data_IF_622808265834
#
_entry.id   IF_622808265834
#
_cell.length_a   1.000
_cell.length_b   1.000
_cell.length_c   1.000
_cell.angle_alpha   90.00
_cell.angle_beta   90.00
_cell.angle_gamma   90.00
#
_symmetry.space_group_name_H-M   'P 1'
#
loop_
_entity.id
_entity.type
_entity.pdbx_description
1 polymer ?
#
# COMPACT_ATOMS: atom_id res chain seq x y z
N UNK A 1 4.81 16.92 22.58
CA UNK A 1 4.64 15.85 22.27
C UNK A 1 3.02 15.59 22.23
N UNK A 2 2.37 15.31 21.17
CA UNK A 2 0.94 14.46 21.24
C UNK A 2 1.06 13.47 20.51
N UNK A 3 0.63 12.33 20.97
CA UNK A 3 0.27 10.85 20.53
C UNK A 3 -1.14 10.66 19.78
N UNK A 4 -0.74 10.18 18.73
CA UNK A 4 -2.04 9.14 18.25
C UNK A 4 -3.13 10.57 17.61
N UNK A 5 -3.00 12.09 16.54
CA UNK A 5 -3.70 11.78 15.80
C UNK A 5 -3.81 11.52 14.33
N UNK A 6 -3.71 10.47 14.08
CA UNK A 6 -4.01 9.72 12.95
C UNK A 6 -4.94 10.56 12.04
N UNK A 7 -4.29 11.23 10.84
CA UNK A 7 -4.69 12.53 9.90
C UNK A 7 -6.00 11.51 9.54
N UNK A 8 -7.46 11.67 9.50
CA UNK A 8 -8.43 10.92 8.78
C UNK A 8 -8.36 11.27 7.49
N UNK A 9 -8.01 10.98 6.58
CA UNK A 9 -8.06 11.17 5.04
C UNK A 9 -6.36 10.48 4.89
N UNK A 10 -5.31 10.02 5.33
CA UNK A 10 -4.46 10.18 4.90
C UNK A 10 -4.09 8.76 4.01
N UNK A 11 -3.99 8.95 2.64
CA UNK A 11 -3.35 8.35 1.84
C UNK A 11 -2.07 7.42 1.85
N UNK A 12 -1.55 5.98 1.88
CA UNK A 12 -0.59 5.94 1.44
C UNK A 12 -0.28 5.14 -0.01
N UNK A 13 1.29 5.42 0.15
CA UNK A 13 1.81 4.69 -1.44
C UNK A 13 2.71 3.45 -0.93
N UNK A 14 2.34 2.47 -1.42
CA UNK A 14 3.84 1.74 -1.58
C UNK A 14 3.88 1.03 -2.81
N UNK A 15 5.38 1.28 -3.45
CA UNK A 15 5.84 0.61 -4.41
C UNK A 15 6.88 -0.15 -4.63
N UNK A 16 5.84 -1.53 -5.15
CA UNK A 16 6.68 -2.78 -4.93
C UNK A 16 7.36 -3.36 -6.22
N UNK A 17 8.02 -3.92 -6.42
CA UNK A 17 8.98 -4.09 -7.41
C UNK A 17 8.07 -5.34 -8.03
N UNK A 18 8.34 -5.50 -9.36
CA UNK A 18 7.64 -6.59 -10.17
C UNK A 18 6.09 -5.80 -10.93
N UNK A 19 5.05 -6.57 -11.41
CA UNK A 19 4.30 -6.27 -11.92
C UNK A 19 3.37 -7.43 -10.92
N UNK A 20 2.11 -6.76 -10.60
CA UNK A 20 1.25 -7.25 -9.64
C UNK A 20 0.01 -7.94 -10.73
N UNK A 21 -0.33 -9.34 -10.48
CA UNK A 21 -1.04 -10.01 -11.53
C UNK A 21 -2.29 -9.55 -10.94
N UNK A 22 -3.24 -9.76 -11.68
CA UNK A 22 -5.00 -8.83 -11.45
C UNK A 22 -5.73 -9.87 -10.11
N UNK A 23 -4.79 -11.29 -10.74
CA UNK A 23 -5.25 -11.80 -9.10
C UNK A 23 -4.95 -11.51 -7.63
N UNK A 24 -3.37 -10.99 -7.60
CA UNK A 24 -3.04 -10.38 -6.46
C UNK A 24 -3.83 -8.90 -6.34
N UNK A 25 -4.02 -8.28 -7.24
CA UNK A 25 -4.81 -6.72 -7.15
C UNK A 25 -5.85 -7.41 -6.33
N UNK A 26 -7.13 -8.23 -6.50
CA UNK A 26 -8.02 -9.06 -5.88
C UNK A 26 -7.96 -8.89 -4.89
N UNK A 27 -6.88 -9.66 -3.89
CA UNK A 27 -6.18 -9.70 -3.00
C UNK A 27 -6.55 -8.07 -2.04
N UNK A 28 -6.77 -7.12 -2.72
CA UNK A 28 -6.31 -5.52 -1.83
C UNK A 28 -7.68 -4.98 -2.86
N UNK A 29 -8.81 -5.24 -2.56
CA UNK A 29 -10.14 -4.29 -3.06
C UNK A 29 -10.19 -2.75 -2.39
N UNK A 30 -9.95 -2.91 -1.20
CA UNK A 30 -9.45 -1.75 -0.44
C UNK A 30 -8.38 -0.64 -0.82
N UNK A 31 -7.33 -1.38 -1.82
CA UNK A 31 -6.10 -0.20 -2.33
C UNK A 31 -6.45 -0.34 -3.68
N UNK A 32 -6.12 1.23 -4.31
CA UNK A 32 -6.12 1.19 -6.20
C UNK A 32 -4.34 0.87 -6.28
N UNK A 33 -4.29 0.58 -7.27
CA UNK A 33 -3.43 -0.33 -8.09
C UNK A 33 -2.83 0.99 -9.48
N UNK A 34 -1.48 1.49 -9.35
CA UNK A 34 -1.23 2.35 -10.39
C UNK A 34 0.14 1.10 -10.96
N UNK A 35 0.04 0.95 -12.06
CA UNK A 35 0.81 0.17 -12.92
C UNK A 35 1.72 1.78 -13.74
N UNK A 36 3.01 1.75 -12.84
CA UNK A 36 4.30 2.83 -13.18
C UNK A 36 5.16 2.18 -13.55
N UNK A 37 5.87 3.24 -15.02
CA UNK A 37 7.26 2.78 -15.58
C UNK A 37 8.31 2.33 -14.76
N UNK A 38 9.13 0.98 -15.68
CA UNK A 38 9.80 0.20 -14.97
C UNK A 38 9.00 -0.46 -14.02
N UNK A 39 10.02 -1.81 -14.00
CA UNK A 39 9.33 -3.07 -13.38
C UNK A 39 8.64 -2.91 -11.80
N UNK A 40 8.02 -1.98 -11.59
CA UNK A 40 7.22 -1.76 -10.29
C UNK A 40 5.71 -2.01 -10.74
N UNK A 41 5.16 -1.74 -9.08
CA UNK A 41 4.06 -1.72 -8.95
C UNK A 41 3.79 -0.58 -7.97
N UNK A 42 2.74 0.94 -7.95
CA UNK A 42 2.42 1.60 -7.47
C UNK A 42 1.09 1.10 -6.63
N UNK A 43 0.87 0.49 -5.11
CA UNK A 43 -0.09 0.49 -4.91
C UNK A 43 -0.97 1.80 -3.93
N UNK A 44 -2.27 2.27 -3.56
CA UNK A 44 -1.90 3.71 -2.70
C UNK A 44 -3.69 3.32 -2.65
N UNK A 45 -3.63 3.70 -1.30
CA UNK A 45 -5.63 3.31 -0.65
C UNK A 45 -5.17 4.40 0.49
N UNK A 46 -6.24 4.92 1.07
CA UNK A 46 -6.87 5.88 2.69
C UNK A 46 -6.56 4.29 4.34
N UNK A 47 -5.63 4.63 4.42
CA UNK A 47 -5.28 3.64 5.40
C UNK A 47 -5.79 4.38 6.42
N UNK A 48 -7.08 3.56 7.32
CA UNK A 48 -7.64 4.17 8.54
C UNK A 48 -6.77 4.40 9.49
N UNK A 49 -5.98 3.07 9.82
CA UNK A 49 -5.15 2.52 11.31
C UNK A 49 -4.36 2.22 11.09
N UNK A 50 -3.12 2.17 11.88
CA UNK A 50 -1.70 0.91 11.54
C UNK A 50 -2.49 -0.76 12.05
N UNK A 51 -3.15 -0.78 11.96
CA UNK A 51 -3.34 -2.40 12.32
C UNK A 51 -3.94 -2.71 10.48
N UNK A 52 -4.68 -1.65 10.28
CA UNK A 52 -4.95 -1.79 8.47
C UNK A 52 -3.43 -2.17 7.97
N UNK A 53 -2.89 -1.21 8.06
CA UNK A 53 -1.45 -0.71 7.68
C UNK A 53 -0.35 -1.78 7.59
N UNK A 54 -0.64 -2.94 8.87
CA UNK A 54 -0.08 -3.85 8.85
C UNK A 54 -0.78 -5.34 8.82
N UNK A 55 -2.00 -5.30 8.35
CA UNK A 55 -2.71 -6.23 7.51
C UNK A 55 -2.26 -6.17 6.01
N UNK A 56 -1.99 -4.87 5.57
CA UNK A 56 -1.61 -4.91 3.89
C UNK A 56 -0.22 -5.50 4.17
N UNK A 57 0.66 -4.99 4.97
CA UNK A 57 2.00 -5.45 4.70
C UNK A 57 2.35 -6.95 5.00
N UNK A 58 1.55 -7.38 5.62
CA UNK A 58 1.37 -9.14 6.28
C UNK A 58 1.18 -9.86 4.84
N UNK A 59 0.25 -9.55 4.15
CA UNK A 59 -0.59 -9.69 2.88
C UNK A 59 0.50 -9.22 1.44
N UNK A 60 1.20 -8.81 1.51
CA UNK A 60 2.23 -8.47 1.04
C UNK A 60 3.43 -9.47 0.72
N UNK A 61 4.07 -9.61 2.41
CA UNK A 61 4.94 -10.55 2.58
C UNK A 61 4.71 -11.83 2.26
N UNK A 62 2.94 -12.32 2.64
CA UNK A 62 2.49 -13.64 2.24
C UNK A 62 2.38 -13.95 0.65
N UNK A 63 1.98 -12.87 -0.01
CA UNK A 63 2.48 -13.10 -1.00
C UNK A 63 3.74 -13.24 -2.41
N UNK A 64 4.78 -12.43 -1.38
CA UNK A 64 6.33 -12.66 -1.47
C UNK A 64 6.39 -11.58 -2.79
N UNK A 65 5.69 -10.37 -1.97
CA UNK A 65 5.63 -8.72 -2.63
C UNK A 65 6.82 -8.32 -2.43
N UNK A 66 7.80 -7.51 -3.21
CA UNK A 66 8.72 -6.77 -2.30
C UNK A 66 8.30 -5.71 -2.03
N UNK A 67 8.16 -4.85 -1.14
CA UNK A 67 7.97 -3.67 -1.07
C UNK A 67 9.41 -2.56 -1.05
N UNK A 68 9.41 -1.60 -1.81
CA UNK A 68 10.50 -0.90 -2.36
C UNK A 68 10.27 0.38 -1.60
N UNK A 69 9.34 1.11 -1.67
CA UNK A 69 9.28 2.37 -0.91
C UNK A 69 8.26 2.12 -0.32
N UNK A 70 7.59 3.27 0.56
CA UNK A 70 6.39 3.12 1.03
C UNK A 70 6.30 4.72 1.73
N UNK A 71 5.16 5.97 0.72
CA UNK A 71 5.26 6.85 0.88
C UNK A 71 3.84 7.19 1.50
N UNK A 72 3.96 8.57 2.17
CA UNK A 72 2.13 8.90 2.76
C UNK A 72 2.30 10.43 1.76
N UNK A 73 0.89 9.75 1.01
CA UNK A 73 0.72 11.00 0.06
C UNK A 73 0.02 12.18 1.30
N UNK A 74 0.52 13.31 0.88
CA UNK A 74 -0.44 14.61 1.36
C UNK A 74 -1.30 14.60 0.09
N UNK A 75 -2.51 14.57 1.66
CA UNK A 75 -4.09 14.73 0.61
C UNK A 75 -3.83 15.94 0.00
#
# INVERSE_FOLDING_TARGET
>A
MQPDSWPKGVRYSFTVAGTLSERTLTAFPELNVSDIPGAYTMLYGSIASPTELRGVLARFDALGITLIEMSRLPD
#
